data_IF_671484950831
#
_entry.id   IF_671484950831
#
_cell.length_a   1.000
_cell.length_b   1.000
_cell.length_c   1.000
_cell.angle_alpha   90.00
_cell.angle_beta   90.00
_cell.angle_gamma   90.00
#
_symmetry.space_group_name_H-M   'P 1'
#
loop_
_entity.id
_entity.type
_entity.pdbx_description
1 polymer ?
#
# COMPACT_ATOMS: atom_id res chain seq x y z
N UNK A 1 2.31 2.71 -8.04
CA UNK A 1 1.51 2.90 -6.93
C UNK A 1 1.05 4.54 -6.79
N UNK A 2 2.00 5.18 -6.24
CA UNK A 2 1.30 6.55 -6.19
C UNK A 2 0.28 7.18 -7.02
N UNK A 3 1.15 7.13 -8.46
CA UNK A 3 -0.01 7.86 -9.73
C UNK A 3 -1.62 7.15 -9.37
N UNK A 4 -1.52 5.88 -9.05
CA UNK A 4 -2.83 4.93 -8.88
C UNK A 4 -3.32 5.73 -7.94
N UNK A 5 -2.47 5.72 -6.68
CA UNK A 5 -3.29 6.63 -5.15
C UNK A 5 -3.80 7.57 -5.41
N UNK A 6 -3.17 8.96 -6.06
CA UNK A 6 -3.41 10.15 -6.17
C UNK A 6 -4.52 10.53 -6.99
N UNK A 7 -4.52 9.41 -8.50
CA UNK A 7 -5.91 9.42 -9.46
C UNK A 7 -7.31 8.95 -8.58
N UNK A 8 -7.08 8.02 -7.59
CA UNK A 8 -8.28 7.66 -6.81
C UNK A 8 -8.32 8.92 -6.05
N UNK A 9 -7.55 9.90 -4.99
CA UNK A 9 -7.79 11.01 -4.52
C UNK A 9 -8.25 11.76 -5.02
N UNK A 10 -8.13 12.09 -6.14
CA UNK A 10 -8.31 13.41 -7.16
C UNK A 10 -10.15 13.04 -7.44
N UNK A 11 -10.36 11.99 -7.76
CA UNK A 11 -11.87 11.42 -8.24
C UNK A 11 -12.62 11.45 -6.79
N UNK A 12 -12.28 11.47 -5.44
CA UNK A 12 -12.79 11.20 -3.81
C UNK A 12 -13.03 12.83 -3.84
N UNK A 13 -12.23 14.12 -4.70
CA UNK A 13 -12.13 15.07 -4.44
C UNK A 13 -11.78 15.23 -3.15
N UNK A 14 -10.35 14.84 -3.28
CA UNK A 14 -9.22 15.31 -2.14
C UNK A 14 -8.15 15.60 -2.18
N UNK A 15 -7.42 16.01 -1.46
CA UNK A 15 -6.42 16.60 -1.67
C UNK A 15 -5.22 15.23 -1.19
N UNK A 16 -3.83 15.46 -2.44
CA UNK A 16 -2.88 14.63 -2.16
C UNK A 16 -2.31 13.96 -0.99
N UNK A 17 -2.02 14.82 -0.52
CA UNK A 17 -1.74 14.54 1.00
C UNK A 17 -2.86 13.80 1.66
N UNK A 18 -4.30 13.60 1.76
CA UNK A 18 -5.04 12.76 2.15
C UNK A 18 -4.36 11.39 2.30
N UNK A 19 -5.64 10.37 3.25
CA UNK A 19 -5.10 9.18 3.60
C UNK A 19 -6.31 8.55 3.07
N UNK A 20 -6.06 6.69 3.03
CA UNK A 20 -7.05 6.42 1.62
C UNK A 20 -8.27 6.25 3.12
N UNK A 21 -8.24 6.15 4.28
CA UNK A 21 -9.31 6.02 5.18
C UNK A 21 -10.67 7.25 4.77
N UNK A 22 -9.70 8.99 4.62
CA UNK A 22 -10.07 9.39 4.59
C UNK A 22 -10.98 9.67 3.08
N UNK A 23 -10.42 8.99 1.97
CA UNK A 23 -10.66 8.70 0.93
C UNK A 23 -12.45 7.73 0.77
N UNK A 24 -12.41 6.71 1.25
CA UNK A 24 -13.47 5.92 1.44
C UNK A 24 -14.48 6.33 2.28
N UNK A 25 -13.72 7.41 3.48
CA UNK A 25 -15.14 7.93 4.22
C UNK A 25 -15.84 8.97 3.27
N UNK A 26 -15.03 9.66 3.01
CA UNK A 26 -15.54 11.08 1.76
C UNK A 26 -16.08 10.18 0.39
N UNK A 27 -15.58 9.60 0.04
CA UNK A 27 -17.18 8.62 -1.10
C UNK A 27 -18.25 7.93 -0.64
N UNK A 28 -18.34 7.53 0.72
CA UNK A 28 -18.99 6.95 1.30
C UNK A 28 -20.60 7.30 1.35
N UNK A 29 -21.03 8.39 1.30
CA UNK A 29 -21.96 9.50 0.81
C UNK A 29 -22.68 9.34 -0.39
N UNK A 30 -21.44 8.99 -1.17
CA UNK A 30 -22.35 9.30 -2.59
C UNK A 30 -22.44 7.76 -3.26
N UNK A 31 -21.98 6.34 -2.58
CA UNK A 31 -22.05 5.26 -2.68
C UNK A 31 -23.22 4.66 -2.57
N UNK A 32 -24.43 5.37 -1.82
CA UNK A 32 -25.61 5.28 -1.66
C UNK A 32 -26.67 5.95 -2.31
N UNK A 33 -27.90 5.18 -2.49
CA UNK A 33 -28.63 6.18 -3.19
C UNK A 33 -29.89 6.82 -2.80
N UNK A 34 -30.31 7.51 -3.31
CA UNK A 34 -31.83 8.15 -2.47
C UNK A 34 -32.82 7.48 -1.40
N UNK A 35 -32.73 6.06 -1.89
CA UNK A 35 -33.61 4.81 -1.07
C UNK A 35 -32.44 4.25 0.26
N UNK A 36 -31.30 5.33 0.54
CA UNK A 36 -30.52 4.78 1.81
C UNK A 36 -30.05 3.51 0.58
N UNK A 37 -30.24 3.15 -0.03
CA UNK A 37 -29.48 1.70 -1.36
C UNK A 37 -28.09 1.92 -1.77
N UNK A 38 -27.67 0.70 -1.14
CA UNK A 38 -26.03 1.18 -1.64
C UNK A 38 -25.63 0.65 -3.41
N UNK A 39 -25.90 1.62 -3.89
CA UNK A 39 -24.77 1.97 -5.03
C UNK A 39 -23.67 1.09 -5.30
N UNK A 40 -22.92 1.22 -4.62
CA UNK A 40 -21.89 0.31 -4.82
C UNK A 40 -21.36 -0.09 -2.89
N UNK A 41 -21.06 -1.52 -2.71
CA UNK A 41 -20.62 -2.09 -1.87
C UNK A 41 -19.23 -2.93 -1.68
N UNK A 42 -18.09 -2.56 -0.90
CA UNK A 42 -17.11 -3.43 -1.05
C UNK A 42 -16.74 -4.46 -0.45
N UNK A 43 -16.70 -5.80 -1.21
CA UNK A 43 -16.16 -6.84 -0.58
C UNK A 43 -15.24 -7.31 0.04
N UNK A 44 -15.12 -7.64 0.97
CA UNK A 44 -13.80 -7.78 2.44
C UNK A 44 -13.38 -9.14 2.25
N UNK A 45 -13.87 -9.88 1.60
CA UNK A 45 -13.92 -11.55 1.85
C UNK A 45 -12.43 -12.14 1.74
N UNK A 46 -11.77 -11.14 0.64
CA UNK A 46 -10.15 -11.75 0.16
C UNK A 46 -9.15 -10.60 0.79
N UNK A 47 -7.97 -10.66 0.45
CA UNK A 47 -6.63 -10.01 1.04
C UNK A 47 -6.69 -8.31 0.15
N UNK A 48 -7.37 -8.40 -1.10
CA UNK A 48 -7.54 -7.52 -1.59
C UNK A 48 -9.06 -7.11 -1.73
N UNK A 49 -9.99 -6.14 -1.56
CA UNK A 49 -10.92 -5.63 -1.40
C UNK A 49 -11.66 -5.20 -2.56
N UNK A 50 -12.92 -5.51 -3.17
CA UNK A 50 -13.27 -5.11 -4.71
C UNK A 50 -14.65 -4.18 -3.81
N UNK A 51 -14.71 -3.68 -5.44
CA UNK A 51 -15.47 -2.47 -5.24
C UNK A 51 -16.76 -3.27 -6.19
N UNK A 52 -17.84 -3.65 -5.86
CA UNK A 52 -18.94 -4.64 -6.41
C UNK A 52 -20.27 -3.66 -6.49
N UNK A 53 -20.35 -2.97 -7.77
CA UNK A 53 -21.52 -2.01 -8.27
C UNK A 53 -23.01 -2.88 -8.18
N UNK A 54 -24.22 -2.21 -7.95
CA UNK A 54 -25.24 -2.75 -7.39
C UNK A 54 -26.12 -1.96 -8.10
N UNK A 55 -26.34 -2.59 -9.46
CA UNK A 55 -27.45 -1.84 -10.84
C UNK A 55 -26.78 -0.60 -10.99
N UNK A 56 -27.76 0.18 -11.62
CA UNK A 56 -27.21 0.58 -12.43
C UNK A 56 -26.79 2.17 -11.87
N UNK A 57 -25.46 2.58 -11.98
CA UNK A 57 -24.72 3.62 -11.56
C UNK A 57 -24.35 4.68 -12.58
N UNK A 58 -24.52 6.24 -11.87
CA UNK A 58 -24.01 7.00 -12.40
C UNK A 58 -22.39 7.22 -13.04
N UNK A 59 -22.30 7.32 -13.88
CA UNK A 59 -21.00 7.40 -14.65
C UNK A 59 -19.44 7.65 -14.06
N UNK A 60 -19.67 9.05 -13.06
CA UNK A 60 -19.11 9.25 -12.40
C UNK A 60 -18.63 8.33 -10.46
N UNK A 61 -19.32 7.62 -10.52
CA UNK A 61 -19.25 6.38 -9.57
C UNK A 61 -18.83 5.17 -10.32
N UNK A 62 -18.92 4.72 -11.59
CA UNK A 62 -17.98 3.69 -12.45
C UNK A 62 -16.51 4.39 -12.15
N UNK A 63 -16.37 5.57 -12.65
CA UNK A 63 -14.68 6.14 -12.67
C UNK A 63 -13.95 5.75 -11.07
N UNK A 64 -14.64 5.93 -10.45
CA UNK A 64 -14.05 6.14 -8.62
C UNK A 64 -14.14 4.87 -8.87
N UNK A 65 -14.80 3.33 -9.31
CA UNK A 65 -14.69 2.13 -8.54
C UNK A 65 -13.32 2.05 -10.07
N UNK A 66 -13.64 2.10 -10.72
CA UNK A 66 -12.48 1.96 -12.16
C UNK A 66 -10.99 2.29 -11.40
N UNK A 67 -10.61 3.30 -10.91
CA UNK A 67 -9.31 3.98 -10.34
C UNK A 67 -9.27 3.42 -8.91
N UNK A 68 -10.51 2.98 -8.08
CA UNK A 68 -10.11 1.95 -7.09
C UNK A 68 -9.35 0.47 -7.46
N UNK A 69 -10.16 -0.35 -8.63
CA UNK A 69 -9.60 -0.94 -9.26
C UNK A 69 -8.25 -1.61 -9.61
N UNK A 70 -7.94 -0.21 -10.20
CA UNK A 70 -6.70 0.04 -10.87
C UNK A 70 -5.32 0.51 -9.34
N UNK A 71 -5.81 1.01 -8.19
CA UNK A 71 -5.38 1.55 -7.36
C UNK A 71 -5.16 -0.30 -6.39
N UNK A 72 -6.17 -0.83 -5.74
CA UNK A 72 -6.15 -2.03 -5.84
C UNK A 72 -5.08 -3.33 -6.22
N UNK A 73 -5.25 -3.05 -7.86
CA UNK A 73 -4.19 -4.06 -8.54
C UNK A 73 -3.20 -3.84 -8.47
N UNK A 74 -2.54 -2.07 -8.22
CA UNK A 74 -1.33 -2.04 -8.39
C UNK A 74 -0.48 -2.34 -6.94
N UNK A 75 -1.37 -1.85 -6.20
CA UNK A 75 -1.00 -2.38 -4.60
C UNK A 75 -0.73 -3.96 -4.12
N UNK A 76 -1.34 -5.05 -5.21
CA UNK A 76 -1.55 -6.52 -5.27
C UNK A 76 0.07 -6.46 -5.85
N UNK A 77 -0.21 -6.40 -6.91
CA UNK A 77 1.07 -6.52 -7.56
C UNK A 77 2.76 -6.35 -7.41
N UNK A 78 2.85 -5.02 -6.63
CA UNK A 78 3.45 -4.65 -5.38
C UNK A 78 3.82 -5.30 -4.61
N UNK A 79 2.93 -5.97 -3.82
CA UNK A 79 2.95 -7.04 -2.62
C UNK A 79 3.66 -7.89 -3.26
N UNK A 80 2.94 -8.56 -3.95
CA UNK A 80 2.88 -9.94 -4.42
C UNK A 80 4.43 -10.04 -5.41
N UNK A 81 5.12 -9.30 -5.43
CA UNK A 81 6.48 -9.35 -6.40
C UNK A 81 7.44 -8.74 -5.50
N UNK A 82 7.33 -7.87 -4.32
CA UNK A 82 7.91 -7.36 -4.26
C UNK A 82 9.51 -8.61 -2.56
N UNK A 83 8.52 -9.49 -2.72
CA UNK A 83 9.50 -10.40 -1.82
C UNK A 83 10.85 -10.90 -3.17
N UNK A 84 10.35 -11.73 -3.86
CA UNK A 84 10.65 -12.01 -4.90
C UNK A 84 12.33 -10.97 -5.38
N UNK A 85 11.82 -9.70 -5.43
CA UNK A 85 12.36 -8.36 -5.93
C UNK A 85 14.00 -8.20 -4.91
N UNK A 86 13.24 -8.32 -3.67
CA UNK A 86 13.68 -7.96 -2.62
C UNK A 86 14.88 -8.92 -2.82
N UNK A 87 14.45 -9.99 -2.67
CA UNK A 87 15.32 -11.76 -2.50
C UNK A 87 16.84 -11.67 -3.34
N UNK A 88 16.60 -11.25 -5.07
CA UNK A 88 17.34 -10.61 -5.48
C UNK A 88 17.87 -9.46 -5.43
N UNK A 89 17.84 -8.63 -4.92
CA UNK A 89 18.60 -7.42 -5.05
C UNK A 89 19.40 -8.07 -3.51
N UNK A 90 19.05 -8.65 -2.83
CA UNK A 90 20.22 -8.89 -1.14
C UNK A 90 21.04 -9.67 -1.75
N UNK A 91 20.68 -10.94 -3.18
CA UNK A 91 21.62 -11.98 -3.39
C UNK A 91 22.68 -11.13 -4.58
N UNK A 92 22.21 -10.05 -4.74
CA UNK A 92 22.66 -9.44 -6.05
C UNK A 92 23.95 -8.77 -5.08
N UNK A 93 23.88 -8.23 -4.31
CA UNK A 93 24.42 -6.87 -2.96
C UNK A 93 25.67 -8.18 -2.26
N UNK A 94 25.20 -9.55 -1.52
CA UNK A 94 26.06 -10.17 -1.42
C UNK A 94 26.76 -10.44 -2.83
N UNK A 95 26.70 -11.07 -3.16
CA UNK A 95 27.91 -11.78 -4.23
C UNK A 95 28.65 -10.31 -5.06
N UNK A 96 28.09 -9.08 -4.53
CA UNK A 96 28.90 -7.58 -5.08
C UNK A 96 29.97 -7.19 -3.77
N UNK A 97 29.30 -7.66 -2.96
CA UNK A 97 30.31 -7.95 -1.35
C UNK A 97 31.32 -8.60 -1.53
N UNK A 98 31.31 -9.56 -1.86
CA UNK A 98 32.20 -10.84 -2.24
C UNK A 98 33.43 -10.68 -2.92
N UNK A 99 32.99 -9.75 -4.46
CA UNK A 99 33.34 -9.50 -5.33
C UNK A 99 34.68 -8.45 -4.90
N UNK A 100 33.99 -7.07 -4.02
CA UNK A 100 34.34 -6.06 -3.67
C UNK A 100 35.55 -6.41 -3.11
N UNK A 101 35.83 -7.24 -1.42
CA UNK A 101 36.84 -7.63 -0.98
C UNK A 101 37.66 -7.83 -1.64
N UNK A 102 37.61 -8.53 -3.06
CA UNK A 102 38.83 -8.77 -4.34
C UNK A 102 38.89 -8.04 -4.96
N UNK A 103 38.33 -6.98 -5.43
CA UNK A 103 38.57 -6.21 -6.35
C UNK A 103 39.54 -5.06 -6.23
N UNK A 104 40.41 -4.84 -4.94
CA UNK A 104 41.78 -3.97 -5.15
C UNK A 104 42.87 -4.83 -5.86
N UNK A 105 42.78 -6.28 -5.49
CA UNK A 105 43.90 -7.52 -5.64
C UNK A 105 43.80 -7.95 -7.16
N UNK A 106 42.70 -8.21 -7.56
CA UNK A 106 42.48 -7.88 -9.27
C UNK A 106 42.74 -6.88 -9.72
N UNK A 107 42.24 -5.13 -9.42
CA UNK A 107 42.96 -4.31 -10.30
C UNK A 107 44.60 -3.94 -10.22
N UNK A 108 45.12 -4.84 -9.20
CA UNK A 108 46.23 -4.16 -9.28
C UNK A 108 47.07 -5.39 -10.10
N UNK A 109 46.68 -6.75 -9.83
CA UNK A 109 47.17 -8.02 -10.84
C UNK A 109 46.76 -7.38 -12.50
N UNK A 110 45.49 -6.73 -12.99
CA UNK A 110 45.28 -6.39 -14.51
C UNK A 110 46.12 -5.48 -14.69
N UNK A 111 46.76 -4.56 -13.85
CA UNK A 111 48.03 -3.44 -14.40
C UNK A 111 47.10 -2.39 -14.21
N UNK A 112 46.07 -2.05 -12.93
CA UNK A 112 45.34 -0.86 -13.40
C UNK A 112 46.51 0.30 -12.19
N UNK A 113 46.57 1.11 -12.58
CA UNK A 113 47.11 2.43 -12.02
C UNK A 113 46.04 2.58 -10.94
N UNK A 114 47.35 3.00 -9.59
CA UNK A 114 46.35 3.43 -7.91
C UNK A 114 45.30 4.27 -8.58
N UNK A 115 45.38 5.42 -8.96
CA UNK A 115 44.39 6.33 -9.07
C UNK A 115 43.26 5.66 -9.71
N UNK A 116 42.81 5.21 -10.86
CA UNK A 116 42.25 4.47 -11.74
C UNK A 116 41.95 2.86 -10.55
N UNK A 117 42.54 2.70 -9.75
CA UNK A 117 41.86 1.09 -9.18
C UNK A 117 41.01 1.74 -8.05
N UNK A 118 41.85 3.21 -7.12
CA UNK A 118 40.93 3.31 -6.76
C UNK A 118 39.79 4.09 -6.43
N UNK A 119 39.65 4.71 -7.95
CA UNK A 119 38.17 5.24 -8.85
C UNK A 119 37.11 4.00 -8.43
N UNK A 120 37.45 3.09 -9.46
CA UNK A 120 36.90 1.93 -9.49
C UNK A 120 36.22 1.03 -8.21
N UNK A 121 37.08 1.12 -6.89
CA UNK A 121 37.04 0.52 -5.89
C UNK A 121 35.64 1.51 -5.52
N UNK A 122 36.10 2.69 -5.08
CA UNK A 122 34.79 3.52 -4.61
C UNK A 122 33.48 3.59 -5.29
N UNK A 123 33.76 3.40 -6.78
CA UNK A 123 32.76 3.60 -7.55
C UNK A 123 31.58 2.52 -7.63
N UNK A 124 32.42 1.17 -6.79
CA UNK A 124 31.82 -0.41 -6.95
C UNK A 124 31.03 -0.30 -5.70
N UNK A 125 31.68 0.61 -4.29
CA UNK A 125 31.46 0.33 -3.35
C UNK A 125 30.06 1.18 -3.01
N UNK A 126 29.62 2.88 -3.68
CA UNK A 126 28.82 3.14 -4.39
C UNK A 126 27.67 2.40 -5.12
N UNK A 127 27.99 1.65 -5.66
CA UNK A 127 27.09 0.33 -6.14
C UNK A 127 26.12 -0.19 -5.42
N UNK A 128 27.31 -0.81 -4.41
CA UNK A 128 26.73 -2.18 -3.40
C UNK A 128 25.46 -1.24 -2.25
N UNK A 129 25.91 0.46 -2.19
CA UNK A 129 25.26 1.11 -1.06
C UNK A 129 23.78 1.31 -1.93
N UNK A 130 23.77 1.37 -3.11
CA UNK A 130 22.93 2.08 -4.04
C UNK A 130 21.31 0.56 -4.08
N UNK A 131 22.37 -0.35 -4.20
CA UNK A 131 21.05 -1.83 -4.02
C UNK A 131 20.93 -1.90 -2.65
N UNK A 132 21.40 -2.18 -1.53
CA UNK A 132 20.79 -1.56 -0.37
C UNK A 132 19.65 -0.86 -0.46
N UNK A 133 20.30 0.52 -0.90
CA UNK A 133 18.82 1.62 -1.10
C UNK A 133 17.70 1.14 -1.16
N UNK A 134 17.74 0.81 -2.46
CA UNK A 134 16.96 -0.06 -3.52
C UNK A 134 15.88 -1.41 -2.69
N UNK A 135 16.38 -2.15 -1.72
CA UNK A 135 16.43 -3.25 -1.34
C UNK A 135 14.92 -2.22 0.19
N UNK A 136 15.62 -1.50 0.94
CA UNK A 136 15.16 -0.64 1.53
C UNK A 136 13.51 0.01 1.14
N UNK A 137 13.78 0.69 0.18
CA UNK A 137 12.72 1.31 -0.28
C UNK A 137 11.84 0.21 -0.95
N UNK A 138 11.64 -0.84 -1.68
CA UNK A 138 11.29 -1.93 -1.62
C UNK A 138 10.52 -2.40 -0.40
N UNK A 139 10.75 -2.96 0.86
CA UNK A 139 10.42 -2.79 1.94
C UNK A 139 9.15 -2.06 2.47
N UNK A 140 9.70 -0.81 2.26
CA UNK A 140 9.31 0.28 2.74
C UNK A 140 7.43 0.62 1.79
N UNK A 141 7.95 0.37 0.16
CA UNK A 141 6.57 0.43 -0.36
C UNK A 141 5.98 -0.42 -0.06
N UNK A 142 6.51 -1.93 0.11
CA UNK A 142 5.19 -2.68 0.38
C UNK A 142 4.96 -2.57 1.69
N UNK A 143 5.41 -1.60 2.86
CA UNK A 143 4.61 -1.65 3.92
C UNK A 143 3.42 -0.57 4.02
N UNK A 144 3.92 0.26 3.52
CA UNK A 144 3.04 1.75 2.73
C UNK A 144 1.65 0.88 1.86
N UNK A 145 1.73 -0.10 1.19
CA UNK A 145 0.54 -0.70 0.62
C UNK A 145 0.00 -1.40 1.45
N UNK A 146 0.55 -2.19 2.35
CA UNK A 146 -0.11 -2.77 3.35
C UNK A 146 -1.20 -1.86 4.34
N UNK A 147 -0.15 -0.91 4.63
CA UNK A 147 -1.38 0.05 5.47
C UNK A 147 -2.45 0.56 4.91
N UNK A 148 -1.86 1.15 3.58
CA UNK A 148 -2.81 1.20 2.52
C UNK A 148 -4.56 0.39 2.44
N UNK A 149 -4.18 -0.46 2.29
CA UNK A 149 -5.01 -1.71 2.44
C UNK A 149 -5.81 -2.02 3.64
N UNK A 150 -5.27 -1.55 4.89
CA UNK A 150 -5.79 -1.61 6.49
C UNK A 150 -6.77 -0.64 6.57
N UNK A 151 -6.50 0.73 6.10
CA UNK A 151 -6.53 2.18 6.47
C UNK A 151 -8.71 1.71 4.88
N UNK A 152 -8.28 1.45 3.94
CA UNK A 152 -9.63 1.11 3.38
C UNK A 152 -10.12 0.17 4.08
N UNK A 153 -9.94 -1.03 4.73
CA UNK A 153 -10.20 -1.74 5.54
C UNK A 153 -11.56 -1.83 6.50
N UNK A 154 -10.44 -0.68 7.37
CA UNK A 154 -11.03 0.07 8.33
C UNK A 154 -11.91 0.99 8.27
N UNK A 155 -11.72 2.00 7.09
CA UNK A 155 -12.89 2.80 6.67
C UNK A 155 -14.11 2.31 6.57
N UNK A 156 -14.12 1.15 5.28
CA UNK A 156 -15.47 -0.11 4.55
C UNK A 156 -16.16 0.00 5.98
N UNK A 157 -15.64 -0.93 6.97
CA UNK A 157 -16.93 -1.13 8.37
C UNK A 157 -17.16 -0.30 8.90
N UNK A 158 -16.41 1.03 8.97
CA UNK A 158 -16.63 2.19 9.74
C UNK A 158 -17.99 3.28 9.06
N UNK A 159 -18.37 3.09 7.47
CA UNK A 159 -18.82 3.42 6.86
C UNK A 159 -20.50 2.75 6.59
N UNK A 160 -20.41 1.32 7.09
CA UNK A 160 -21.20 0.06 6.57
C UNK A 160 -21.07 0.01 5.16
N UNK A 161 -20.38 -0.04 4.38
CA UNK A 161 -20.15 -0.15 3.15
C UNK A 161 -19.86 -1.60 2.62
N UNK A 162 -19.50 -2.73 3.63
CA UNK A 162 -19.23 -3.78 3.74
C UNK A 162 -20.20 -4.77 3.07
N UNK A 163 -20.26 -5.41 2.24
CA UNK A 163 -21.27 -6.63 1.86
C UNK A 163 -21.57 -7.47 2.88
N UNK A 164 -22.89 -7.65 3.13
CA UNK A 164 -23.71 -7.87 4.22
C UNK A 164 -23.44 -9.86 4.27
N UNK A 165 -22.87 -10.02 5.01
CA UNK A 165 -22.45 -11.38 5.17
C UNK A 165 -20.92 -11.81 5.29
N UNK A 166 -20.36 -10.37 5.39
CA UNK A 166 -18.91 -10.66 5.00
C UNK A 166 -18.36 -10.09 6.21
N UNK A 167 -18.86 -10.38 8.06
CA UNK A 167 -18.24 -10.37 8.89
C UNK A 167 -17.03 -11.32 9.41
N UNK A 168 -15.85 -10.95 9.42
CA UNK A 168 -14.93 -11.45 9.58
C UNK A 168 -15.14 -11.94 11.36
N UNK A 169 -15.56 -12.89 11.72
CA UNK A 169 -16.01 -13.14 13.29
C UNK A 169 -15.05 -12.72 14.55
N UNK A 170 -13.86 -11.94 14.19
CA UNK A 170 -12.89 -11.69 14.89
C UNK A 170 -12.88 -10.26 15.86
N UNK A 171 -13.83 -9.50 15.31
CA UNK A 171 -13.71 -7.79 15.52
C UNK A 171 -15.10 -7.21 16.50
N UNK A 172 -15.76 -8.22 17.11
CA UNK A 172 -16.49 -8.15 17.99
C UNK A 172 -16.19 -8.04 19.04
N UNK A 173 -15.27 -6.88 19.64
CA UNK A 173 -15.48 -6.67 20.64
C UNK A 173 -16.94 -5.38 21.19
N UNK A 174 -17.35 -4.94 21.70
CA UNK A 174 -19.06 -4.31 21.87
C UNK A 174 -18.58 -3.30 22.52
N UNK A 175 -18.46 -2.39 21.83
CA UNK A 175 -18.39 -0.64 22.77
C UNK A 175 -19.46 -0.81 23.88
N UNK A 176 -18.52 -0.67 25.03
CA UNK A 176 -18.85 -0.96 26.37
C UNK A 176 -19.90 0.68 26.32
N UNK A 177 -21.19 0.53 26.26
CA UNK A 177 -21.95 1.72 26.46
C UNK A 177 -21.96 2.35 28.14
N UNK A 178 -21.58 3.48 27.57
CA UNK A 178 -20.82 4.58 29.07
C UNK A 178 -22.22 4.19 29.53
N UNK A 179 -22.87 3.23 30.70
CA UNK A 179 -24.28 4.00 31.52
C UNK A 179 -23.85 4.65 32.53
N UNK A 180 -25.25 5.42 32.21
CA UNK A 180 -25.45 7.09 32.70
C UNK A 180 -25.26 6.53 34.84
N UNK A 181 -24.60 7.48 35.43
CA UNK A 181 -24.77 7.22 36.46
C UNK A 181 -26.37 8.03 37.15
N UNK A 182 -26.99 7.14 38.34
CA UNK A 182 -27.84 8.16 38.52
C UNK A 182 -27.50 8.86 39.71
N UNK A 183 -27.84 9.84 40.14
CA UNK A 183 -27.64 11.36 40.67
C UNK A 183 -28.76 10.41 42.13
N UNK A 184 -27.90 10.27 43.45
CA UNK A 184 -28.54 10.33 44.42
C UNK A 184 -28.88 11.52 44.89
N UNK A 185 -30.56 11.39 44.57
CA UNK A 185 -31.04 12.52 45.85
C UNK A 185 -31.34 11.79 47.13
N UNK A 186 -31.07 12.25 48.57
CA UNK A 186 -31.39 11.70 49.66
C UNK A 186 -29.81 12.48 50.60
#
# INVERSE_FOLDING_TARGET
>A
LQNAVVSFKELCGLSPVANLMQCILAVSTRLVGPDNTPLVVLNLTDQYPTMELQGIVPEVLKKIVTAYEMMIQTIKTLVENTDNLYEKIVQCQKAAMEFHENLHNIGTREGLKERKLQKSVESFTWNITILKGQADLLKYAKNEALENLKQIHYATLSCGLNKPGTENAEISKPRRSLEVIPEKAG
#
